data_IF_291523672177
#
_entry.id   IF_291523672177
#
_cell.length_a   1.000
_cell.length_b   1.000
_cell.length_c   1.000
_cell.angle_alpha   90.00
_cell.angle_beta   90.00
_cell.angle_gamma   90.00
#
_symmetry.space_group_name_H-M   'P 1'
#
loop_
_entity.id
_entity.type
_entity.pdbx_description
1 polymer ?
#
# COMPACT_ATOMS: atom_id res chain seq x y z
N UNK A 1 -0.17 -10.84 -5.95
CA UNK A 1 0.85 -9.62 -5.10
C UNK A 1 0.60 -8.46 -5.88
N UNK A 2 0.57 -7.76 -6.69
CA UNK A 2 0.47 -6.25 -7.28
C UNK A 2 -1.14 -6.41 -8.13
N UNK A 3 -2.19 -7.75 -7.99
CA UNK A 3 -3.47 -7.81 -8.49
C UNK A 3 -4.31 -7.62 -7.12
N UNK A 4 -4.10 -7.86 -5.47
CA UNK A 4 -4.40 -8.19 -4.66
C UNK A 4 -4.34 -6.89 -4.10
N UNK A 5 -2.85 -5.59 -4.73
CA UNK A 5 -3.17 -4.15 -3.93
C UNK A 5 -3.92 -3.74 -4.81
N UNK A 6 -3.77 -3.94 -6.37
CA UNK A 6 -5.47 -3.50 -7.09
C UNK A 6 -6.50 -3.33 -6.44
N UNK A 7 -6.73 -4.59 -6.59
CA UNK A 7 -8.27 -5.58 -5.62
C UNK A 7 -8.34 -4.46 -4.20
N UNK A 8 -7.54 -4.34 -3.15
CA UNK A 8 -7.53 -3.75 -2.16
C UNK A 8 -7.88 -2.08 -2.54
N UNK A 9 -7.26 -1.82 -3.37
CA UNK A 9 -7.53 -0.20 -3.63
C UNK A 9 -9.38 0.33 -4.37
N UNK A 10 -8.98 -0.83 -4.79
CA UNK A 10 -10.95 -0.82 -5.95
C UNK A 10 -11.83 -0.95 -4.62
N UNK A 11 -11.40 -1.72 -3.41
CA UNK A 11 -12.27 -2.08 -2.27
C UNK A 11 -12.28 -0.88 -1.56
N UNK A 12 -11.93 -0.30 -1.57
CA UNK A 12 -11.06 0.81 -0.25
C UNK A 12 -11.85 2.48 -0.70
N UNK A 13 -12.13 2.44 -2.55
CA UNK A 13 -12.61 3.09 -2.90
C UNK A 13 -14.11 3.04 -3.05
N UNK A 14 -14.69 2.12 -3.33
CA UNK A 14 -15.70 1.56 -3.07
C UNK A 14 -16.52 1.62 -1.96
N UNK A 15 -15.77 1.95 -0.80
CA UNK A 15 -16.32 2.38 0.47
C UNK A 15 -16.49 3.99 0.72
N UNK A 16 -16.30 4.81 -0.60
CA UNK A 16 -17.02 6.30 -0.21
C UNK A 16 -17.48 6.37 -1.74
N UNK A 17 -18.74 6.02 -2.10
CA UNK A 17 -19.34 6.18 -3.47
C UNK A 17 -19.40 7.70 -4.02
N UNK A 18 -18.66 8.08 -5.11
CA UNK A 18 -18.91 9.50 -5.61
C UNK A 18 -17.60 10.52 -5.09
N UNK A 19 -16.80 9.77 -4.28
CA UNK A 19 -15.50 11.23 -3.77
C UNK A 19 -14.49 9.64 -3.69
N UNK A 20 -13.44 10.43 -3.68
CA UNK A 20 -12.03 10.27 -3.33
C UNK A 20 -11.84 9.96 -2.31
N UNK A 21 -11.50 8.66 -1.85
CA UNK A 21 -10.70 8.75 -0.01
C UNK A 21 -9.86 9.87 0.24
N UNK A 22 -9.82 10.69 1.07
CA UNK A 22 -8.79 11.89 1.18
C UNK A 22 -7.43 11.53 1.29
N UNK A 23 -6.54 10.63 2.06
CA UNK A 23 -5.86 10.23 2.47
C UNK A 23 -5.25 8.78 2.60
N UNK A 24 -4.15 8.20 1.61
CA UNK A 24 -3.19 6.55 1.80
C UNK A 24 -2.18 6.72 2.25
N UNK A 25 -1.52 6.06 2.66
CA UNK A 25 0.03 5.97 3.31
C UNK A 25 0.37 4.74 3.02
N UNK A 26 1.49 4.29 1.36
CA UNK A 26 1.83 3.01 1.50
C UNK A 26 3.24 3.15 2.24
N UNK A 27 2.80 2.12 3.25
CA UNK A 27 4.15 2.24 4.17
C UNK A 27 4.74 0.55 3.85
N UNK A 28 5.63 0.61 4.02
CA UNK A 28 6.83 -0.51 3.48
C UNK A 28 7.07 -1.43 5.20
N UNK A 29 7.26 -2.70 4.90
CA UNK A 29 7.43 -3.87 5.83
C UNK A 29 8.79 -3.41 7.12
N UNK A 30 8.22 -3.71 7.85
CA UNK A 30 9.64 -3.25 8.81
C UNK A 30 10.04 -4.88 9.71
N UNK A 31 11.41 -5.31 9.63
CA UNK A 31 11.16 -6.82 10.54
C UNK A 31 12.28 -6.40 11.75
N UNK A 32 11.39 -5.15 12.63
CA UNK A 32 12.32 -5.13 14.06
C UNK A 32 11.67 -5.44 14.99
N UNK A 33 10.30 -5.60 14.88
CA UNK A 33 9.85 -5.74 15.67
C UNK A 33 8.08 -6.68 15.26
N UNK A 34 8.67 -8.29 15.08
CA UNK A 34 8.04 -9.23 14.70
C UNK A 34 7.53 -10.22 15.42
N UNK A 35 6.07 -10.39 15.85
CA UNK A 35 5.81 -11.19 16.36
C UNK A 35 6.11 -12.86 16.35
N UNK A 36 6.75 -13.12 15.19
CA UNK A 36 6.94 -14.68 14.84
C UNK A 36 8.74 -13.66 13.88
N UNK A 37 9.57 -14.70 14.80
CA UNK A 37 11.10 -14.04 14.33
C UNK A 37 11.08 -14.38 13.21
N UNK A 38 10.94 -15.74 12.24
CA UNK A 38 11.08 -15.93 10.55
C UNK A 38 10.56 -14.54 10.40
N UNK A 39 9.58 -13.43 10.34
CA UNK A 39 9.68 -12.50 9.32
C UNK A 39 10.77 -11.18 9.92
N UNK A 40 11.74 -11.59 10.69
CA UNK A 40 12.71 -10.39 10.81
C UNK A 40 13.93 -10.65 9.70
N UNK A 41 13.95 -11.70 9.36
CA UNK A 41 14.77 -11.87 8.19
C UNK A 41 13.77 -11.70 6.61
N UNK A 42 12.69 -11.47 6.80
CA UNK A 42 12.57 -10.86 5.14
C UNK A 42 12.57 -10.08 4.99
N UNK A 43 12.73 -9.68 3.99
CA UNK A 43 13.49 -8.45 3.18
C UNK A 43 11.78 -7.08 2.88
N UNK A 44 12.28 -6.16 3.06
CA UNK A 44 11.58 -5.10 2.87
C UNK A 44 11.04 -4.93 1.62
N UNK A 45 10.46 -4.14 0.67
CA UNK A 45 10.46 -4.09 -0.57
C UNK A 45 10.99 -3.06 -0.77
N UNK A 46 11.57 -3.26 -2.25
CA UNK A 46 12.31 -1.80 -2.74
C UNK A 46 12.02 -0.50 -2.84
N UNK A 47 12.09 0.58 -2.67
CA UNK A 47 11.72 2.24 -3.25
C UNK A 47 10.76 2.43 -4.14
N UNK A 48 11.32 1.68 -5.22
CA UNK A 48 10.93 1.82 -6.50
C UNK A 48 9.72 0.55 -6.92
N UNK A 49 9.64 -0.39 -6.41
CA UNK A 49 8.09 -1.16 -6.21
C UNK A 49 7.28 -0.44 -5.46
N UNK A 50 7.72 0.48 -4.37
CA UNK A 50 6.47 0.94 -3.59
C UNK A 50 5.56 2.45 -4.36
N UNK A 51 6.41 2.97 -4.80
CA UNK A 51 6.33 4.01 -5.98
C UNK A 51 5.99 3.18 -7.76
N UNK A 52 6.28 2.28 -7.88
CA UNK A 52 5.55 1.59 -9.12
C UNK A 52 3.89 1.44 -8.47
N UNK A 53 3.66 0.88 -7.14
CA UNK A 53 2.17 0.40 -6.63
C UNK A 53 1.56 1.63 -6.47
N UNK A 54 2.42 2.48 -6.07
CA UNK A 54 1.75 4.11 -5.91
C UNK A 54 0.97 4.88 -6.96
N UNK A 55 1.76 4.59 -7.87
CA UNK A 55 0.99 4.98 -9.55
C UNK A 55 -0.09 4.27 -9.60
N UNK A 56 0.08 3.10 -9.63
CA UNK A 56 -1.26 2.31 -9.83
C UNK A 56 -2.77 2.40 -9.16
N UNK A 57 -2.16 2.13 -7.63
CA UNK A 57 -3.34 2.94 -6.50
C UNK A 57 -3.36 5.38 -6.37
N UNK A 58 -3.03 4.95 -6.53
CA UNK A 58 -3.43 6.89 -6.66
C UNK A 58 -4.55 7.41 -7.18
N UNK A 59 -4.94 6.82 -8.06
CA UNK A 59 -6.26 7.40 -9.17
C UNK A 59 -7.27 7.20 -7.75
N UNK A 60 -7.10 6.21 -7.23
CA UNK A 60 -8.36 6.15 -6.20
C UNK A 60 -8.39 6.92 -4.81
N UNK A 61 -7.41 7.45 -4.82
CA UNK A 61 -7.18 8.68 -3.62
C UNK A 61 -6.76 10.15 -3.83
N UNK A 62 -7.38 10.87 -3.05
CA UNK A 62 -6.61 12.32 -3.30
C UNK A 62 -5.30 12.09 -3.15
N UNK A 63 -4.86 12.35 -2.05
CA UNK A 63 -3.14 11.94 -1.53
C UNK A 63 -3.06 10.56 -1.31
N UNK A 64 -2.23 10.21 -2.36
CA UNK A 64 -1.48 8.48 -2.53
C UNK A 64 -0.09 8.99 -2.38
N UNK A 65 0.66 8.63 -1.16
CA UNK A 65 2.25 8.98 -0.57
C UNK A 65 3.19 7.57 0.06
N UNK A 66 4.21 7.62 0.01
CA UNK A 66 5.11 6.28 0.24
C UNK A 66 5.42 7.06 1.88
N UNK A 67 5.49 5.94 2.36
CA UNK A 67 6.00 6.04 4.06
C UNK A 67 6.73 5.77 4.77
#
# INVERSE_FOLDING_TARGET
>A
EKSDILEIGKWLSSLSPGQKLPKYFLQNFRPEKTLDPSFEKIKPYTQEYLLEIQKVIAPFFEICQVR
#
